data_IF_073955664589
#
_entry.id   IF_073955664589
#
_cell.length_a   1.000
_cell.length_b   1.000
_cell.length_c   1.000
_cell.angle_alpha   90.00
_cell.angle_beta   90.00
_cell.angle_gamma   90.00
#
_symmetry.space_group_name_H-M   'P 1'
#
loop_
_entity.id
_entity.type
_entity.pdbx_description
1 polymer ?
#
# COMPACT_ATOMS: atom_id res chain seq x y z
N UNK A 1 -43.74 -24.18 49.11
CA UNK A 1 -42.47 -23.64 49.27
C UNK A 1 -41.44 -24.08 48.75
N UNK A 2 -40.52 -23.04 48.21
CA UNK A 2 -38.95 -23.56 47.87
C UNK A 2 -39.24 -24.02 46.06
N UNK A 3 -38.30 -23.64 45.29
CA UNK A 3 -38.18 -22.18 44.49
C UNK A 3 -37.19 -23.24 43.07
N UNK A 4 -37.73 -22.14 42.40
CA UNK A 4 -37.11 -22.37 40.83
C UNK A 4 -35.53 -21.77 40.89
N UNK A 5 -34.77 -22.56 40.13
CA UNK A 5 -33.65 -21.54 39.39
C UNK A 5 -33.11 -22.21 38.13
N UNK A 6 -33.38 -21.31 37.10
CA UNK A 6 -32.59 -22.02 35.31
C UNK A 6 -31.11 -21.83 35.57
N UNK A 7 -30.40 -22.75 35.26
CA UNK A 7 -29.21 -22.59 34.44
C UNK A 7 -29.30 -21.23 33.61
N UNK A 8 -28.64 -20.29 34.08
CA UNK A 8 -28.30 -19.12 32.83
C UNK A 8 -26.47 -19.77 32.43
N UNK A 9 -26.33 -19.70 30.97
CA UNK A 9 -25.30 -19.92 30.69
C UNK A 9 -24.45 -18.63 30.12
N UNK A 10 -22.90 -18.44 31.61
CA UNK A 10 -22.75 -17.33 30.97
C UNK A 10 -21.96 -16.97 29.89
N UNK A 11 -22.01 -16.61 28.82
CA UNK A 11 -21.18 -16.37 27.58
C UNK A 11 -19.76 -15.63 28.41
N UNK A 12 -18.77 -16.16 28.62
CA UNK A 12 -17.38 -15.14 29.48
C UNK A 12 -16.67 -14.52 28.08
N UNK A 13 -17.04 -13.38 28.00
CA UNK A 13 -16.05 -12.86 26.76
C UNK A 13 -14.56 -13.11 26.82
N UNK A 14 -13.80 -13.54 26.14
CA UNK A 14 -12.17 -13.71 26.38
C UNK A 14 -11.60 -12.45 25.96
N UNK A 15 -12.09 -11.48 26.79
CA UNK A 15 -11.16 -10.48 26.90
C UNK A 15 -9.25 -10.38 27.23
N UNK A 16 -9.08 -10.86 26.00
CA UNK A 16 -7.56 -11.48 25.72
C UNK A 16 -6.41 -10.25 26.06
N UNK A 17 -5.76 -10.48 27.14
CA UNK A 17 -4.83 -9.00 27.91
C UNK A 17 -4.20 -8.80 27.23
N UNK A 18 -4.05 -7.44 26.77
CA UNK A 18 -3.21 -6.48 25.97
C UNK A 18 -1.82 -6.89 26.13
N UNK A 19 -0.69 -7.43 25.57
CA UNK A 19 1.05 -7.23 25.68
C UNK A 19 1.09 -5.88 25.58
N UNK A 20 2.15 -5.56 26.64
CA UNK A 20 2.78 -4.34 26.56
C UNK A 20 3.78 -4.36 25.44
N UNK A 21 2.90 -3.24 24.71
CA UNK A 21 3.67 -2.95 23.48
C UNK A 21 4.53 -2.37 23.50
N UNK A 22 6.03 -2.51 23.16
CA UNK A 22 7.07 -1.43 22.90
C UNK A 22 7.08 -0.58 22.12
N UNK A 23 6.81 0.77 22.77
CA UNK A 23 7.18 2.17 21.59
C UNK A 23 8.59 2.08 21.72
N UNK A 24 9.54 1.62 20.77
CA UNK A 24 10.94 2.54 20.61
C UNK A 24 10.92 3.54 19.78
N UNK A 25 12.07 4.52 20.60
CA UNK A 25 12.31 5.76 19.76
C UNK A 25 13.30 5.61 19.07
N UNK A 26 12.94 5.91 17.50
CA UNK A 26 14.08 5.49 16.53
C UNK A 26 14.84 7.11 16.52
N UNK A 27 16.56 6.74 16.66
CA UNK A 27 17.41 8.17 17.46
C UNK A 27 17.53 9.13 16.71
N UNK A 28 16.14 9.38 15.64
CA UNK A 28 16.56 10.46 15.13
C UNK A 28 14.63 11.24 15.54
N UNK A 29 14.05 10.93 16.73
CA UNK A 29 13.09 11.88 16.84
C UNK A 29 11.79 11.44 16.29
N UNK A 30 11.60 10.36 15.67
CA UNK A 30 10.88 9.36 14.63
C UNK A 30 10.21 8.26 16.14
N UNK A 31 9.23 8.12 16.42
CA UNK A 31 8.01 7.11 16.89
C UNK A 31 8.13 5.53 16.20
N UNK A 32 8.32 4.99 16.52
CA UNK A 32 7.63 3.60 16.04
C UNK A 32 7.20 3.06 16.87
N UNK A 33 5.71 1.88 16.58
CA UNK A 33 4.85 1.71 17.17
C UNK A 33 4.62 0.26 16.63
N UNK A 34 4.43 -1.05 17.08
CA UNK A 34 4.31 -2.37 16.17
C UNK A 34 2.36 -2.40 16.44
N UNK A 35 1.62 -2.19 15.84
CA UNK A 35 -0.01 -2.29 15.99
C UNK A 35 -0.38 -3.76 15.72
N UNK A 36 0.44 -4.81 15.23
CA UNK A 36 -0.24 -6.10 15.24
C UNK A 36 1.47 -6.79 15.38
N UNK A 37 1.17 -8.01 15.76
CA UNK A 37 2.14 -9.36 15.66
C UNK A 37 1.04 -10.51 14.99
N UNK A 38 1.26 -10.75 13.53
CA UNK A 38 0.11 -11.45 12.88
C UNK A 38 0.62 -12.74 12.70
N UNK A 39 1.80 -13.33 12.96
CA UNK A 39 2.73 -14.53 13.15
C UNK A 39 2.60 -15.35 11.42
N UNK A 40 2.50 -14.15 10.88
CA UNK A 40 2.56 -15.14 9.56
C UNK A 40 3.14 -13.87 8.66
N UNK A 41 3.58 -14.11 7.64
CA UNK A 41 4.49 -13.12 6.06
C UNK A 41 3.04 -12.13 5.93
N UNK A 42 3.30 -10.83 5.76
CA UNK A 42 2.16 -9.98 4.99
C UNK A 42 2.59 -9.89 4.07
N UNK A 43 1.53 -9.50 3.11
CA UNK A 43 1.88 -9.31 1.62
C UNK A 43 2.06 -7.28 1.80
N UNK A 44 0.48 -6.83 1.92
CA UNK A 44 0.16 -5.26 1.72
C UNK A 44 -0.28 -4.68 3.03
N UNK A 45 -0.28 -3.31 3.51
CA UNK A 45 -1.01 -2.63 4.28
C UNK A 45 -1.76 -1.43 3.37
N UNK A 46 -2.34 -1.06 3.80
CA UNK A 46 -3.07 0.55 3.51
C UNK A 46 -4.00 1.33 4.53
N UNK A 47 -4.22 2.33 4.12
CA UNK A 47 -4.99 3.26 5.14
C UNK A 47 -6.11 4.15 4.80
N UNK A 48 -7.23 3.84 5.53
CA UNK A 48 -8.49 4.45 4.86
C UNK A 48 -9.55 4.27 6.14
N UNK A 49 -10.51 4.98 5.59
CA UNK A 49 -11.78 4.87 6.69
C UNK A 49 -12.84 3.97 6.51
N UNK A 50 -12.08 2.83 6.88
CA UNK A 50 -12.98 1.11 6.28
C UNK A 50 -13.85 1.01 7.50
N UNK A 51 -14.25 1.44 8.69
CA UNK A 51 -15.21 1.48 9.44
C UNK A 51 -15.82 3.04 9.83
N UNK A 52 -16.68 3.51 9.26
CA UNK A 52 -17.29 4.79 8.89
C UNK A 52 -18.38 5.16 10.58
N UNK A 53 -18.07 3.94 11.37
CA UNK A 53 -18.65 4.23 12.86
C UNK A 53 -17.48 4.86 14.02
N UNK A 54 -16.22 4.55 12.94
CA UNK A 54 -15.14 5.19 14.10
C UNK A 54 -14.44 6.02 13.49
N UNK A 55 -13.75 7.45 14.22
CA UNK A 55 -13.37 8.18 13.65
C UNK A 55 -11.78 8.11 13.24
N UNK A 56 -11.56 8.60 11.77
CA UNK A 56 -10.08 8.61 11.69
C UNK A 56 -10.11 7.43 10.81
N UNK A 57 -8.31 6.95 10.04
CA UNK A 57 -8.25 5.77 8.77
C UNK A 57 -8.01 4.57 10.15
N UNK A 58 -8.61 3.35 9.63
CA UNK A 58 -8.02 2.34 10.02
C UNK A 58 -6.87 2.09 8.77
N UNK A 59 -6.00 0.84 8.84
CA UNK A 59 -4.91 0.04 8.97
C UNK A 59 -5.91 -1.14 8.32
N UNK A 60 -5.62 -1.24 6.80
CA UNK A 60 -6.08 -2.63 6.24
C UNK A 60 -4.77 -3.70 5.69
N UNK A 61 -4.49 -4.79 6.22
CA UNK A 61 -3.44 -5.30 6.03
C UNK A 61 -4.28 -7.09 5.32
N UNK A 62 -3.33 -7.50 4.31
CA UNK A 62 -3.25 -8.93 4.02
C UNK A 62 -2.10 -10.00 4.53
N UNK A 63 -2.23 -10.99 4.59
CA UNK A 63 -1.38 -12.16 5.31
C UNK A 63 -1.43 -13.09 4.06
N UNK A 64 -0.23 -13.24 3.97
CA UNK A 64 0.36 -14.76 3.04
C UNK A 64 -0.35 -15.88 3.54
N UNK A 65 -1.26 -16.17 4.45
CA UNK A 65 -1.88 -17.49 4.50
C UNK A 65 -3.49 -16.88 4.62
N UNK A 66 -3.84 -16.03 3.72
CA UNK A 66 -5.12 -15.57 3.51
C UNK A 66 -5.95 -14.59 4.14
N UNK A 67 -5.49 -14.51 4.92
CA UNK A 67 -6.20 -13.74 6.61
C UNK A 67 -6.07 -12.22 5.88
N UNK A 68 -7.33 -11.46 6.16
CA UNK A 68 -7.25 -9.72 5.79
C UNK A 68 -7.66 -9.49 7.19
N UNK A 69 -7.28 -8.20 7.70
CA UNK A 69 -7.14 -7.38 8.90
C UNK A 69 -7.85 -6.03 8.63
N UNK A 70 -8.55 -5.74 9.74
CA UNK A 70 -8.73 -4.30 10.07
C UNK A 70 -8.02 -4.10 11.24
N UNK A 71 -6.93 -3.09 11.46
CA UNK A 71 -6.33 -2.35 12.16
C UNK A 71 -6.97 -1.01 13.01
N UNK A 72 -7.05 -0.99 14.50
CA UNK A 72 -7.68 0.89 14.77
C UNK A 72 -6.82 0.63 15.46
N UNK A 73 -6.49 1.99 16.12
CA UNK A 73 -5.81 2.85 17.28
C UNK A 73 -7.18 3.12 17.94
N UNK A 74 -7.07 2.45 19.08
CA UNK A 74 -7.34 3.17 20.28
C UNK A 74 -7.02 3.74 21.26
N UNK A 75 -7.53 4.57 22.43
CA UNK A 75 -7.10 5.31 23.54
C UNK A 75 -5.44 4.33 24.04
N UNK A 76 -5.49 3.00 24.25
CA UNK A 76 -4.81 2.11 24.94
C UNK A 76 -4.27 1.05 24.10
N UNK A 77 -3.44 0.99 23.01
CA UNK A 77 -2.91 0.91 21.96
C UNK A 77 -4.15 0.11 20.38
N UNK A 78 -3.90 -1.06 20.25
CA UNK A 78 -4.66 -1.35 19.03
C UNK A 78 -5.85 -2.46 19.35
N UNK A 79 -6.87 -2.18 18.53
CA UNK A 79 -7.78 -3.02 18.44
C UNK A 79 -7.06 -3.77 16.67
N UNK A 80 -7.44 -5.19 16.66
CA UNK A 80 -7.39 -6.27 15.46
C UNK A 80 -8.62 -6.71 15.36
N UNK A 81 -9.45 -6.36 14.38
CA UNK A 81 -10.25 -7.70 13.48
C UNK A 81 -10.09 -8.23 12.51
N UNK A 82 -10.31 -9.40 12.01
CA UNK A 82 -10.59 -10.38 11.09
C UNK A 82 -11.64 -9.77 10.30
N UNK A 83 -11.44 -9.52 8.95
CA UNK A 83 -12.04 -9.04 8.17
C UNK A 83 -12.54 -10.50 7.36
N UNK A 84 -11.87 -11.19 7.04
CA UNK A 84 -11.85 -12.44 6.19
C UNK A 84 -10.85 -13.70 6.12
N UNK A 85 -11.03 -14.57 6.16
CA UNK A 85 -9.86 -15.57 5.52
C UNK A 85 -10.12 -16.03 4.40
N UNK A 86 -9.34 -15.84 3.15
CA UNK A 86 -9.64 -15.82 1.87
C UNK A 86 -8.64 -17.88 1.55
N UNK A 87 -9.00 -18.48 0.50
CA UNK A 87 -8.47 -19.65 0.32
C UNK A 87 -6.73 -19.67 -0.36
N UNK A 88 -6.28 -18.25 -0.79
CA UNK A 88 -5.32 -17.93 -1.26
C UNK A 88 -4.76 -16.65 -0.50
N UNK A 89 -3.17 -17.04 -1.09
CA UNK A 89 -2.05 -15.69 -0.30
C UNK A 89 -2.91 -14.21 -1.39
N UNK A 90 -2.51 -12.92 -0.04
CA UNK A 90 -3.14 -11.56 -0.75
C UNK A 90 -1.63 -11.19 -0.74
N UNK A 91 -1.84 -10.01 -1.64
CA UNK A 91 -0.08 -9.86 -2.03
C UNK A 91 -0.36 -8.39 -1.63
N UNK A 92 -1.32 -7.60 -2.32
CA UNK A 92 -1.61 -6.06 -2.20
C UNK A 92 -3.15 -6.02 -1.29
N UNK A 93 -3.16 -4.81 -0.97
CA UNK A 93 -4.50 -4.13 -0.74
C UNK A 93 -4.63 -2.49 -0.77
N UNK A 94 -5.85 -2.06 -1.16
CA UNK A 94 -5.85 -0.52 -1.22
C UNK A 94 -7.04 -0.58 -0.57
N UNK A 95 -7.67 1.12 0.19
CA UNK A 95 -8.53 1.43 0.76
C UNK A 95 -8.93 2.43 -0.57
N UNK A 96 -10.53 2.17 -0.80
CA UNK A 96 -10.90 2.99 -1.86
C UNK A 96 -12.60 3.41 -1.51
N UNK A 97 -13.31 4.54 -1.78
CA UNK A 97 -14.83 4.80 -2.06
C UNK A 97 -14.99 4.30 -3.88
N UNK A 98 -14.56 2.81 -3.91
CA UNK A 98 -15.33 1.94 -5.23
C UNK A 98 -17.44 2.24 -5.24
N UNK A 99 -17.77 1.82 -4.18
CA UNK A 99 -18.89 2.10 -4.33
C UNK A 99 -19.33 2.98 -3.45
N UNK A 100 -19.57 4.49 -3.85
CA UNK A 100 -20.06 5.55 -2.54
C UNK A 100 -21.47 5.53 -2.20
N UNK A 101 -22.60 4.45 -2.28
CA UNK A 101 -23.36 4.12 -1.54
C UNK A 101 -23.18 3.21 -0.41
N UNK A 102 -21.95 2.68 0.08
CA UNK A 102 -21.82 1.77 1.06
C UNK A 102 -20.72 2.74 2.14
N UNK A 103 -21.33 2.78 3.40
CA UNK A 103 -20.37 3.58 4.71
C UNK A 103 -18.62 3.56 4.34
N UNK A 104 -18.07 4.47 4.33
CA UNK A 104 -16.86 3.87 4.38
C UNK A 104 -16.13 3.76 3.17
N UNK A 105 -14.65 3.81 3.15
CA UNK A 105 -14.34 3.19 1.94
C UNK A 105 -13.93 1.34 2.26
N UNK A 106 -14.28 1.22 0.83
CA UNK A 106 -13.61 -0.46 0.77
C UNK A 106 -12.61 -1.16 0.37
N UNK A 107 -12.46 -1.71 1.59
CA UNK A 107 -10.55 -2.34 1.20
C UNK A 107 -10.62 -3.40 -0.09
N UNK A 108 -9.81 -3.49 -0.73
CA UNK A 108 -9.44 -3.99 -1.52
C UNK A 108 -8.52 -4.82 -1.66
N UNK A 109 -8.19 -6.11 -1.80
CA UNK A 109 -7.37 -6.91 -1.90
C UNK A 109 -7.17 -7.99 -3.39
N UNK A 110 -5.98 -7.71 -3.54
CA UNK A 110 -5.22 -8.47 -4.81
C UNK A 110 -4.53 -9.65 -4.55
N UNK A 111 -4.58 -10.82 -5.26
CA UNK A 111 -3.25 -11.96 -5.19
C UNK A 111 -3.92 -12.94 -5.76
N UNK A 112 -3.63 -14.58 -4.82
CA UNK A 112 -4.28 -15.69 -5.81
C UNK A 112 -5.20 -16.57 -5.60
N UNK A 113 -5.88 -16.59 -6.02
CA UNK A 113 -7.10 -17.50 -6.00
C UNK A 113 -7.66 -18.79 -5.01
N UNK A 114 -6.15 -19.68 -4.94
CA UNK A 114 -5.58 -20.12 -3.77
C UNK A 114 -4.51 -20.85 -3.68
N UNK A 115 -3.84 -20.92 -2.63
CA UNK A 115 -2.17 -21.31 -2.32
C UNK A 115 -1.37 -20.38 -1.86
N UNK A 116 -0.18 -20.42 -2.71
CA UNK A 116 0.93 -19.07 -2.29
C UNK A 116 1.19 -18.39 -3.28
N UNK A 117 1.81 -17.32 -3.40
CA UNK A 117 2.54 -16.06 -4.50
C UNK A 117 3.41 -17.21 -5.44
N UNK A 118 3.82 -18.18 -4.81
CA UNK A 118 5.03 -19.11 -5.67
C UNK A 118 4.54 -20.19 -6.41
N UNK A 119 2.78 -20.10 -6.42
CA UNK A 119 2.59 -21.19 -7.09
C UNK A 119 2.32 -20.59 -8.39
N UNK A 120 1.90 -19.53 -8.83
CA UNK A 120 1.74 -18.80 -9.83
C UNK A 120 -0.01 -19.40 -10.28
N UNK A 121 -0.67 -19.07 -9.58
CA UNK A 121 -2.26 -19.46 -9.60
C UNK A 121 -2.85 -18.78 -10.37
N UNK A 122 -4.17 -18.87 -10.80
CA UNK A 122 -5.26 -18.24 -10.98
C UNK A 122 -4.87 -16.63 -10.13
N UNK A 123 -5.28 -15.24 -10.47
CA UNK A 123 -5.28 -14.28 -10.19
C UNK A 123 -6.80 -13.94 -9.57
N UNK A 124 -6.73 -13.33 -8.25
CA UNK A 124 -8.14 -12.97 -7.85
C UNK A 124 -8.34 -11.18 -7.25
N UNK A 125 -9.50 -10.96 -7.03
CA UNK A 125 -9.34 -9.46 -6.55
C UNK A 125 -10.81 -9.30 -5.71
N UNK A 126 -11.06 -9.37 -4.67
CA UNK A 126 -12.28 -9.10 -3.50
C UNK A 126 -12.46 -7.77 -3.06
N UNK A 127 -13.40 -7.44 -2.43
CA UNK A 127 -13.79 -6.30 -2.71
C UNK A 127 -14.36 -6.07 -0.85
N UNK A 128 -13.86 -5.85 0.27
CA UNK A 128 -14.72 -5.92 1.26
C UNK A 128 -14.79 -4.40 1.95
N UNK A 129 -16.13 -4.83 2.46
CA UNK A 129 -16.83 -3.51 3.30
C UNK A 129 -17.45 -3.70 4.81
N UNK A 130 -17.80 -2.77 5.52
CA UNK A 130 -18.25 -3.00 6.36
C UNK A 130 -19.63 -2.32 6.50
N UNK A 131 -20.72 -3.13 6.71
CA UNK A 131 -22.14 -2.81 7.03
C UNK A 131 -22.67 -2.67 8.23
N UNK A 132 -23.45 -2.45 9.12
CA UNK A 132 -24.31 -2.28 10.52
C UNK A 132 -22.90 -3.02 10.89
N UNK A 133 -22.08 -3.02 11.01
CA UNK A 133 -21.50 -3.49 11.93
C UNK A 133 -20.76 -4.97 11.57
N UNK A 134 -21.09 -5.74 10.36
CA UNK A 134 -20.23 -6.80 9.93
C UNK A 134 -19.77 -6.64 8.91
N UNK A 135 -18.17 -7.25 8.44
CA UNK A 135 -17.75 -7.29 7.26
C UNK A 135 -18.19 -8.49 6.33
N UNK A 136 -18.26 -7.59 4.98
CA UNK A 136 -18.81 -8.16 3.98
C UNK A 136 -17.85 -8.59 2.55
N UNK A 137 -18.22 -9.31 1.64
CA UNK A 137 -16.88 -9.49 0.90
C UNK A 137 -17.51 -10.03 -0.52
N UNK A 138 -17.59 -9.61 -1.43
CA UNK A 138 -17.49 -9.81 -2.75
C UNK A 138 -16.25 -10.32 -3.68
N UNK A 139 -16.41 -11.13 -4.95
CA UNK A 139 -15.11 -11.08 -5.40
C UNK A 139 -15.25 -10.32 -7.06
N UNK A 140 -14.39 -9.36 -7.12
CA UNK A 140 -14.28 -8.29 -8.21
C UNK A 140 -14.05 -8.99 -9.52
N UNK A 141 -13.49 -9.81 -9.16
CA UNK A 141 -12.41 -10.39 -10.55
C UNK A 141 -11.69 -12.02 -10.40
N UNK A 142 -11.47 -12.34 -11.10
CA UNK A 142 -10.56 -13.48 -11.39
C UNK A 142 -9.46 -13.11 -12.85
N UNK A 143 -8.73 -13.78 -12.46
CA UNK A 143 -7.86 -13.64 -14.09
C UNK A 143 -7.20 -15.12 -13.76
N UNK A 144 -6.43 -15.15 -15.21
CA UNK A 144 -5.67 -16.57 -15.55
C UNK A 144 -4.27 -16.39 -15.12
N UNK A 145 -3.31 -15.35 -14.44
CA UNK A 145 -2.54 -15.53 -13.22
C UNK A 145 -2.66 -14.38 -12.10
N UNK A 146 -1.83 -14.87 -10.91
CA UNK A 146 -1.57 -13.45 -9.87
C UNK A 146 -2.10 -12.35 -10.32
N UNK A 147 -2.78 -11.83 -9.08
CA UNK A 147 -2.61 -9.97 -9.63
C UNK A 147 -1.66 -9.75 -8.42
N UNK A 148 -1.12 -8.80 -8.63
CA UNK A 148 -0.07 -8.21 -7.63
C UNK A 148 -0.22 -6.33 -7.56
N UNK A 149 -0.67 -5.79 -8.56
CA UNK A 149 -1.17 -4.33 -8.42
C UNK A 149 -2.03 -3.89 -8.41
N UNK A 150 -2.68 -2.77 -7.83
CA UNK A 150 -4.31 -2.22 -7.65
C UNK A 150 -4.13 -0.34 -7.28
N UNK A 151 -4.88 -0.12 -8.21
CA UNK A 151 -4.78 1.09 -7.90
C UNK A 151 -6.07 1.75 -8.14
N UNK A 152 -6.52 2.85 -7.69
CA UNK A 152 -8.08 3.66 -7.80
C UNK A 152 -7.75 4.38 -7.78
N UNK A 153 -8.74 5.63 -8.96
CA UNK A 153 -9.06 6.76 -9.24
C UNK A 153 -9.53 7.16 -10.50
N UNK A 154 -9.94 8.40 -10.83
CA UNK A 154 -10.75 9.06 -12.09
C UNK A 154 -9.32 9.00 -13.17
N UNK A 155 -10.07 7.92 -14.06
CA UNK A 155 -8.83 7.70 -15.39
C UNK A 155 -9.36 7.21 -16.87
N UNK A 156 -10.88 7.11 -16.80
CA UNK A 156 -11.19 6.98 -18.30
C UNK A 156 -12.10 8.45 -17.95
N UNK A 157 -11.82 9.73 -18.64
CA UNK A 157 -12.65 10.79 -18.92
C UNK A 157 -14.10 10.17 -19.26
N UNK A 158 -14.67 9.44 -20.19
CA UNK A 158 -15.69 9.23 -20.83
C UNK A 158 -16.87 8.45 -19.51
N UNK A 159 -16.41 8.02 -18.39
CA UNK A 159 -17.37 7.75 -17.92
C UNK A 159 -16.97 8.61 -16.28
N UNK A 160 -18.31 8.52 -15.15
CA UNK A 160 -18.26 9.78 -14.21
C UNK A 160 -17.47 8.58 -13.16
N UNK A 161 -17.00 8.87 -12.35
CA UNK A 161 -16.66 8.18 -10.82
C UNK A 161 -14.83 7.54 -11.08
N UNK A 162 -14.33 7.36 -10.22
CA UNK A 162 -13.24 6.34 -10.35
C UNK A 162 -12.96 5.15 -10.63
N UNK A 163 -11.87 4.62 -11.43
CA UNK A 163 -11.89 3.47 -12.00
C UNK A 163 -11.37 2.52 -10.87
N UNK A 164 -11.10 1.14 -10.60
CA UNK A 164 -10.66 0.22 -10.07
C UNK A 164 -9.63 -0.52 -11.10
N UNK A 165 -7.78 -0.45 -10.53
CA UNK A 165 -6.77 -0.82 -11.73
C UNK A 165 -6.45 -1.87 -10.98
N UNK A 166 -6.52 -2.78 -12.01
CA UNK A 166 -6.45 -4.43 -11.68
C UNK A 166 -5.16 -5.09 -12.21
N UNK A 167 -3.84 -5.02 -11.56
CA UNK A 167 -2.73 -5.64 -13.12
C UNK A 167 -2.04 -6.68 -12.75
N UNK A 168 -1.17 -7.60 -13.04
CA UNK A 168 -0.27 -8.87 -12.37
C UNK A 168 0.32 -9.71 -13.56
N UNK A 169 -0.13 -10.89 -13.51
CA UNK A 169 1.14 -11.88 -14.45
C UNK A 169 0.43 -12.50 -15.75
N UNK A 170 -0.68 -11.94 -15.96
CA UNK A 170 -1.41 -12.23 -17.23
C UNK A 170 -0.63 -11.45 -18.27
N UNK A 171 0.17 -10.36 -18.05
CA UNK A 171 0.08 -9.24 -19.02
C UNK A 171 -0.77 -8.47 -19.24
N UNK A 172 -1.99 -8.32 -18.48
CA UNK A 172 -3.10 -7.77 -18.64
C UNK A 172 -3.26 -6.69 -17.69
N UNK A 173 -3.80 -5.35 -17.50
CA UNK A 173 -3.94 -4.69 -17.02
C UNK A 173 -6.34 -4.65 -17.54
N UNK A 174 -6.66 -4.71 -15.85
CA UNK A 174 -8.25 -4.52 -16.02
C UNK A 174 -8.66 -3.37 -15.22
N UNK A 175 -9.80 -2.33 -15.64
CA UNK A 175 -9.95 -1.37 -15.40
C UNK A 175 -11.41 -2.05 -15.11
N UNK A 176 -12.10 -1.88 -14.05
CA UNK A 176 -13.59 -1.83 -13.72
C UNK A 176 -14.09 -0.89 -13.05
N UNK A 177 -15.44 -0.40 -13.56
CA UNK A 177 -15.90 0.38 -12.94
C UNK A 177 -16.96 -0.03 -12.26
N UNK A 178 -18.32 0.88 -11.43
CA UNK A 178 -19.71 0.89 -11.44
C UNK A 178 -20.20 0.72 -12.77
N UNK A 179 -21.01 -0.52 -12.61
CA UNK A 179 -22.04 -0.08 -13.73
C UNK A 179 -23.19 -0.22 -12.97
N UNK A 180 -24.81 -0.51 -13.41
CA UNK A 180 -25.97 -0.22 -13.01
C UNK A 180 -25.95 -1.70 -12.23
N UNK A 181 -25.31 -1.89 -11.14
CA UNK A 181 -26.12 -3.01 -10.17
C UNK A 181 -24.63 -3.74 -9.99
N UNK A 182 -23.76 -3.61 -10.91
CA UNK A 182 -22.60 -4.47 -11.03
C UNK A 182 -21.31 -3.90 -11.57
N UNK A 183 -20.08 -4.75 -10.96
CA UNK A 183 -18.58 -4.01 -11.56
C UNK A 183 -18.60 -4.43 -13.10
N UNK A 184 -18.49 -3.41 -13.89
CA UNK A 184 -18.23 -3.70 -15.48
C UNK A 184 -16.32 -3.64 -15.70
N UNK A 185 -16.03 -4.53 -16.39
CA UNK A 185 -14.42 -4.62 -16.67
C UNK A 185 -14.34 -4.37 -18.02
N UNK A 186 -13.15 -3.97 -18.37
CA UNK A 186 -12.65 -3.58 -19.51
C UNK A 186 -11.26 -3.98 -19.36
N UNK A 187 -10.31 -5.21 -19.99
CA UNK A 187 -9.13 -5.20 -20.17
C UNK A 187 -8.15 -4.68 -21.64
N UNK A 188 -7.22 -4.62 -20.93
CA UNK A 188 -5.95 -4.07 -22.08
C UNK A 188 -5.00 -4.57 -22.00
N UNK A 189 -3.91 -4.35 -22.94
CA UNK A 189 -2.40 -5.28 -23.07
C UNK A 189 -2.27 -6.45 -24.45
N UNK A 190 -0.78 -6.72 -24.77
CA UNK A 190 0.27 -7.29 -23.39
C UNK A 190 0.76 -6.01 -22.78
N UNK A 191 1.11 -6.24 -21.56
CA UNK A 191 1.95 -5.38 -21.02
C UNK A 191 3.77 -5.67 -21.43
N UNK A 192 4.43 -5.11 -21.31
CA UNK A 192 6.22 -5.61 -21.87
C UNK A 192 6.61 -6.34 -20.81
N UNK A 193 6.00 -6.23 -19.32
CA UNK A 193 6.44 -7.67 -18.13
C UNK A 193 5.45 -7.45 -17.10
N UNK A 194 5.42 -8.18 -15.81
CA UNK A 194 4.23 -8.72 -14.96
C UNK A 194 4.49 -7.07 -14.41
N UNK A 195 2.94 -6.46 -13.96
CA UNK A 195 2.96 -5.49 -13.33
C UNK A 195 3.22 -6.22 -11.80
N UNK A 196 3.68 -5.44 -10.64
CA UNK A 196 4.41 -5.77 -9.32
C UNK A 196 3.37 -3.98 -8.56
N UNK A 197 3.08 -3.05 -9.20
CA UNK A 197 2.45 -1.92 -8.79
C UNK A 197 1.92 -0.99 -9.99
N UNK A 198 0.90 -0.54 -9.13
CA UNK A 198 0.03 0.39 -9.75
C UNK A 198 -0.08 1.75 -8.80
N UNK A 199 -0.16 2.96 -9.58
CA UNK A 199 -0.48 4.40 -9.30
C UNK A 199 -1.50 5.04 -10.12
N UNK A 200 -1.73 5.72 -9.60
CA UNK A 200 -2.96 6.85 -10.20
C UNK A 200 -1.72 8.09 -10.22
N UNK A 201 -1.69 8.40 -11.58
CA UNK A 201 -1.09 10.10 -12.20
C UNK A 201 -0.46 10.29 -13.32
N UNK A 202 0.26 10.93 -13.89
CA UNK A 202 1.00 11.42 -14.82
C UNK A 202 -0.31 11.16 -15.81
N UNK A 203 -1.44 11.81 -15.75
CA UNK A 203 -2.77 11.95 -16.36
C UNK A 203 -3.31 10.20 -16.75
N UNK A 204 -2.90 9.25 -16.29
CA UNK A 204 -3.70 8.00 -16.12
C UNK A 204 -3.16 7.07 -15.03
N UNK A 205 -2.76 5.76 -15.16
CA UNK A 205 -1.86 4.76 -14.60
C UNK A 205 -0.57 4.86 -14.50
N UNK A 206 0.19 4.64 -14.10
CA UNK A 206 1.86 4.06 -14.06
C UNK A 206 1.46 2.89 -13.67
N UNK A 207 2.68 2.42 -13.94
CA UNK A 207 2.88 1.21 -13.40
C UNK A 207 4.46 0.61 -13.40
N UNK A 208 4.13 -0.30 -12.25
CA UNK A 208 5.91 -0.53 -12.17
C UNK A 208 6.34 -2.45 -12.70
N UNK A 209 6.62 -2.25 -14.13
CA UNK A 209 6.95 -3.62 -14.26
C UNK A 209 8.06 -4.75 -14.29
N UNK A 210 8.32 -6.19 -13.45
CA UNK A 210 9.17 -6.74 -13.17
C UNK A 210 10.21 -7.14 -14.11
N UNK A 211 9.91 -6.30 -15.88
CA UNK A 211 10.97 -6.39 -16.75
C UNK A 211 12.14 -5.09 -16.21
N UNK A 212 11.42 -4.37 -15.53
CA UNK A 212 11.98 -2.84 -15.55
C UNK A 212 11.41 -1.80 -16.18
N UNK A 213 10.58 -2.46 -17.16
CA UNK A 213 9.28 -1.43 -17.87
C UNK A 213 8.73 -0.07 -16.57
N UNK A 214 9.04 0.50 -16.83
CA UNK A 214 7.95 1.85 -16.09
C UNK A 214 6.64 2.30 -17.18
N UNK A 215 5.60 1.97 -16.94
CA UNK A 215 4.20 2.31 -18.27
C UNK A 215 3.60 3.43 -17.79
N UNK A 216 2.81 4.05 -18.57
CA UNK A 216 1.48 4.83 -18.11
C UNK A 216 0.70 4.75 -19.03
N UNK A 217 -0.50 4.34 -18.66
CA UNK A 217 -1.45 3.75 -19.70
C UNK A 217 -2.32 5.21 -19.70
N UNK A 218 -2.94 5.51 -21.03
CA UNK A 218 -3.62 6.48 -20.76
C UNK A 218 -5.06 6.16 -21.27
N UNK A 219 -6.57 7.17 -21.46
CA UNK A 219 -7.49 6.84 -21.62
C UNK A 219 -7.30 7.56 -22.86
N UNK A 220 -7.37 7.06 -24.53
CA UNK A 220 -7.41 8.35 -26.30
C UNK A 220 -8.84 7.59 -26.39
N UNK A 221 -9.06 8.55 -27.74
CA UNK A 221 -10.42 8.22 -28.45
C UNK A 221 -10.47 7.28 -28.63
N UNK A 222 -9.15 6.78 -29.24
CA UNK A 222 -9.51 5.11 -29.65
C UNK A 222 -9.15 3.96 -28.58
N UNK A 223 -8.86 4.20 -26.94
CA UNK A 223 -8.89 3.44 -26.89
C UNK A 223 -7.87 3.60 -25.60
N UNK A 224 -7.54 2.94 -24.92
CA UNK A 224 -6.78 2.40 -23.94
C UNK A 224 -4.71 2.74 -24.96
N UNK A 225 -4.13 3.25 -24.30
CA UNK A 225 -3.28 3.14 -24.92
C UNK A 225 -1.92 3.00 -23.52
N UNK A 226 -0.42 2.84 -23.85
CA UNK A 226 0.20 2.14 -22.97
C UNK A 226 1.37 3.04 -23.79
N UNK A 227 2.14 3.67 -22.89
CA UNK A 227 3.50 4.35 -23.31
C UNK A 227 4.85 3.88 -22.29
N UNK A 228 5.64 3.36 -22.93
CA UNK A 228 6.88 3.36 -21.79
C UNK A 228 7.39 4.30 -21.71
N UNK A 229 7.35 4.80 -19.76
CA UNK A 229 8.23 5.97 -19.88
C UNK A 229 9.79 6.09 -19.70
N UNK A 230 9.67 4.96 -19.28
CA UNK A 230 11.32 4.52 -18.84
C UNK A 230 11.66 2.78 -19.19
N UNK A 231 12.73 2.61 -19.33
CA UNK A 231 13.32 0.98 -19.23
C UNK A 231 14.53 1.44 -18.29
N UNK A 232 14.73 0.10 -17.00
CA UNK A 232 15.80 0.22 -16.00
C UNK A 232 16.09 -0.98 -16.24
N UNK A 233 17.62 -1.44 -15.49
CA UNK A 233 17.92 -3.03 -16.61
C UNK A 233 17.63 -4.22 -14.97
N UNK A 234 16.69 -3.59 -14.31
CA UNK A 234 16.54 -4.42 -12.91
C UNK A 234 14.91 -3.80 -12.49
N UNK A 235 14.32 -5.23 -12.55
CA UNK A 235 12.77 -5.42 -11.82
C UNK A 235 12.14 -4.16 -10.96
N UNK A 236 11.23 -3.39 -11.30
CA UNK A 236 10.54 -2.63 -10.42
C UNK A 236 9.19 -3.23 -9.35
N UNK A 237 9.00 -2.58 -8.49
CA UNK A 237 8.03 -3.41 -7.54
C UNK A 237 7.15 -2.39 -6.77
N UNK A 238 7.21 -1.38 -6.55
CA UNK A 238 6.06 -0.23 -6.34
C UNK A 238 6.34 0.98 -6.68
N UNK A 239 5.33 1.48 -7.29
CA UNK A 239 5.19 2.78 -7.56
C UNK A 239 4.25 3.51 -6.95
N UNK A 240 4.22 4.99 -6.84
CA UNK A 240 3.32 6.12 -6.38
C UNK A 240 4.08 6.64 -7.43
N UNK A 241 2.44 7.80 -7.94
CA UNK A 241 2.36 8.63 -8.62
C UNK A 241 1.90 9.97 -8.17
N UNK A 242 2.12 11.30 -9.17
CA UNK A 242 1.34 12.79 -8.86
C UNK A 242 0.97 13.17 -10.39
N UNK A 243 0.43 14.32 -10.38
CA UNK A 243 0.01 14.61 -11.56
C UNK A 243 1.27 14.90 -12.58
N UNK A 244 2.08 15.15 -12.08
CA UNK A 244 3.59 15.60 -12.14
C UNK A 244 5.27 15.11 -12.24
N UNK A 245 4.70 13.45 -11.44
CA UNK A 245 5.62 13.07 -11.32
C UNK A 245 5.56 11.50 -10.11
N UNK A 246 6.79 10.58 -10.89
CA UNK A 246 6.44 9.10 -10.26
C UNK A 246 7.81 8.86 -9.28
N UNK A 247 7.16 8.33 -8.34
CA UNK A 247 8.00 7.48 -7.47
C UNK A 247 8.05 6.10 -7.44
N UNK A 248 9.36 4.93 -8.20
CA UNK A 248 9.47 4.06 -8.14
C UNK A 248 10.34 2.98 -7.31
N UNK A 249 9.90 2.03 -6.87
CA UNK A 249 11.10 1.34 -5.87
C UNK A 249 11.35 -0.12 -6.92
N UNK A 250 12.78 -0.40 -6.72
CA UNK A 250 13.81 -1.42 -7.07
C UNK A 250 14.14 -2.46 -6.82
N UNK A 251 14.41 -3.81 -7.10
CA UNK A 251 15.10 -4.59 -6.63
C UNK A 251 16.83 -4.24 -6.31
N UNK A 252 17.27 -3.34 -7.15
CA UNK A 252 18.85 -3.14 -7.06
C UNK A 252 18.88 -1.94 -5.99
N UNK A 253 17.79 -1.74 -4.91
CA UNK A 253 18.33 -1.06 -4.02
C UNK A 253 18.17 0.58 -3.91
N UNK A 254 17.39 0.98 -5.52
CA UNK A 254 17.55 2.31 -5.56
C UNK A 254 15.44 2.55 -5.54
N UNK A 255 15.63 4.02 -5.28
CA UNK A 255 14.47 4.70 -5.64
C UNK A 255 14.71 5.82 -6.74
N UNK A 256 13.89 5.26 -7.38
CA UNK A 256 13.85 6.45 -8.58
C UNK A 256 12.42 7.45 -8.56
N UNK A 257 13.00 9.07 -8.73
CA UNK A 257 11.87 9.99 -8.83
C UNK A 257 12.46 10.16 -10.31
N UNK A 258 11.26 10.25 -10.93
CA UNK A 258 10.91 10.83 -12.41
C UNK A 258 9.82 11.74 -12.80
N UNK A 259 10.59 12.85 -13.05
CA UNK A 259 9.67 14.14 -13.14
C UNK A 259 9.94 15.21 -14.41
N UNK A 260 9.99 16.16 -14.16
CA UNK A 260 10.09 17.29 -16.07
C UNK A 260 11.36 17.31 -15.78
N UNK A 261 12.40 17.13 -14.40
CA UNK A 261 13.75 17.12 -14.89
C UNK A 261 14.36 16.27 -15.38
N UNK A 262 13.76 14.80 -15.51
CA UNK A 262 14.43 13.60 -16.12
C UNK A 262 13.97 12.52 -14.75
N UNK A 263 14.68 11.55 -14.63
CA UNK A 263 14.89 10.96 -14.17
C UNK A 263 16.39 10.68 -12.74
N UNK A 264 16.01 11.03 -11.68
CA UNK A 264 16.54 10.85 -10.80
C UNK A 264 16.75 9.58 -9.45
N UNK A 265 17.96 8.56 -9.58
CA UNK A 265 18.20 7.63 -9.48
C UNK A 265 18.53 7.58 -7.91
N UNK A 266 18.23 7.56 -6.99
CA UNK A 266 18.95 7.73 -5.62
C UNK A 266 18.73 5.98 -4.78
N UNK A 267 20.03 5.78 -4.60
CA UNK A 267 20.75 4.61 -4.01
C UNK A 267 20.39 4.65 -2.66
N UNK A 268 19.86 3.65 -1.71
CA UNK A 268 19.28 3.88 -0.34
C UNK A 268 20.04 2.55 0.23
N UNK A 269 19.68 1.14 -0.69
CA UNK A 269 19.95 -0.12 -0.02
C UNK A 269 20.99 -0.90 -1.13
N UNK A 270 21.86 -1.79 -0.51
CA UNK A 270 22.15 -2.50 -1.40
C UNK A 270 20.91 -4.30 -1.26
N UNK A 271 20.07 -4.22 -1.05
CA UNK A 271 18.46 -4.72 -0.67
C UNK A 271 17.76 -4.65 -1.42
N UNK A 272 16.77 -5.21 -2.04
CA UNK A 272 15.58 -4.95 -2.34
C UNK A 272 14.71 -4.28 -2.09
N UNK A 273 14.04 -3.26 -2.80
CA UNK A 273 13.03 -2.00 -2.06
C UNK A 273 11.63 -2.66 -2.43
N UNK A 274 10.96 -2.28 -1.43
CA UNK A 274 9.32 -2.64 -1.20
C UNK A 274 8.21 -1.20 -1.31
N UNK A 275 8.80 -0.55 -1.30
CA UNK A 275 7.99 1.02 -0.98
C UNK A 275 8.31 1.98 -1.75
N UNK A 276 7.54 2.47 -1.99
CA UNK A 276 7.36 4.02 -2.48
C UNK A 276 6.37 5.24 -2.63
N UNK A 277 6.28 5.79 -1.35
CA UNK A 277 5.58 6.64 -1.16
C UNK A 277 6.01 7.66 -1.14
N UNK A 278 5.03 9.15 -1.16
CA UNK A 278 5.11 10.16 -1.25
C UNK A 278 4.28 10.54 -0.06
N UNK A 279 4.83 12.02 0.76
CA UNK A 279 4.18 12.61 2.15
C UNK A 279 5.00 13.60 3.01
N UNK A 280 4.17 14.53 3.08
CA UNK A 280 4.34 15.56 4.11
C UNK A 280 4.65 14.54 5.70
N UNK A 281 5.58 14.34 5.67
CA UNK A 281 6.03 13.22 6.87
C UNK A 281 6.66 13.90 8.35
N UNK A 282 7.82 14.87 7.91
CA UNK A 282 8.27 15.25 8.90
C UNK A 282 7.61 16.83 8.81
N UNK A 283 6.97 17.55 9.91
CA UNK A 283 6.65 18.41 9.89
C UNK A 283 7.50 19.68 10.58
N UNK A 284 8.64 19.23 10.87
CA UNK A 284 9.72 20.36 10.57
C UNK A 284 10.36 20.94 9.25
N UNK A 285 10.12 20.01 8.55
CA UNK A 285 10.79 20.48 7.29
C UNK A 285 9.94 20.61 6.17
N UNK A 286 9.86 21.71 5.73
CA UNK A 286 9.23 22.04 4.15
C UNK A 286 8.93 21.11 3.40
N UNK A 287 7.58 20.74 3.20
CA UNK A 287 7.59 20.18 1.70
C UNK A 287 6.95 18.88 1.56
N UNK A 288 7.01 17.57 0.51
CA UNK A 288 7.02 16.62 0.65
C UNK A 288 8.34 15.90 0.72
N UNK A 289 8.18 14.90 1.51
CA UNK A 289 9.19 13.97 1.52
C UNK A 289 8.94 12.74 0.90
N UNK A 290 9.79 12.04 -0.02
CA UNK A 290 9.95 10.45 0.00
C UNK A 290 10.38 9.55 1.20
N UNK A 291 9.30 8.21 0.73
CA UNK A 291 9.71 7.35 2.22
C UNK A 291 9.55 6.12 1.24
N UNK A 292 10.48 5.47 2.45
CA UNK A 292 10.75 3.55 1.17
C UNK A 292 11.18 2.99 2.46
N UNK A 293 10.62 1.45 2.02
CA UNK A 293 10.97 0.28 2.93
C UNK A 293 11.99 -0.40 2.09
N UNK A 294 12.50 -1.96 2.52
CA UNK A 294 12.93 -3.06 1.79
C UNK A 294 13.29 -4.25 2.71
N UNK A 295 14.01 -4.95 1.96
CA UNK A 295 14.15 -6.62 2.09
C UNK A 295 16.01 -6.14 3.05
N UNK A 296 16.30 -4.83 3.74
CA UNK A 296 17.37 -4.64 4.67
C UNK A 296 16.59 -4.18 5.96
N UNK A 297 15.10 -4.24 5.67
CA UNK A 297 14.23 -4.12 6.96
C UNK A 297 13.99 -2.86 7.64
N UNK A 298 14.69 -2.20 6.66
CA UNK A 298 14.75 -0.80 7.25
C UNK A 298 13.88 0.38 6.48
N UNK A 299 13.09 1.20 6.63
CA UNK A 299 11.84 2.21 7.02
C UNK A 299 12.40 3.96 7.02
N UNK A 300 12.72 4.20 5.70
CA UNK A 300 13.59 5.85 5.62
C UNK A 300 12.51 6.88 4.69
N UNK A 301 12.60 7.77 5.30
CA UNK A 301 12.49 9.00 4.79
C UNK A 301 13.88 10.00 3.76
N UNK A 302 13.49 10.67 3.14
CA UNK A 302 14.11 11.31 2.25
C UNK A 302 13.70 12.74 2.09
N UNK A 303 14.38 13.84 2.68
CA UNK A 303 14.21 15.16 2.40
C UNK A 303 14.75 15.22 1.00
N UNK A 304 14.28 15.60 -0.33
CA UNK A 304 14.88 16.48 -1.69
C UNK A 304 14.85 18.21 -0.87
N UNK A 305 16.09 18.95 -1.34
CA UNK A 305 16.91 19.59 -1.18
C UNK A 305 17.39 20.15 -2.34
N UNK A 306 17.34 21.81 -2.69
CA UNK A 306 18.46 22.33 -3.46
C UNK A 306 19.76 22.99 -2.90
N UNK A 307 20.49 22.27 -3.53
CA UNK A 307 21.75 22.94 -3.06
C UNK A 307 22.23 24.41 -2.45
N UNK A 308 22.51 24.30 -1.23
CA UNK A 308 23.27 26.41 -1.18
C UNK A 308 23.96 26.40 -1.25
N UNK A 309 25.06 25.21 -1.68
CA UNK A 309 26.43 25.69 -1.75
C UNK A 309 26.89 24.94 -2.75
N UNK A 310 28.47 25.03 -3.09
CA UNK A 310 29.39 23.78 -3.92
C UNK A 310 29.67 23.21 -3.35
N UNK A 311 29.53 21.89 -3.41
CA UNK A 311 30.29 20.79 -2.51
C UNK A 311 31.52 19.60 -3.25
N UNK A 312 32.32 20.26 -4.30
CA UNK A 312 33.38 19.44 -5.36
C UNK A 312 33.43 18.13 -4.67
N UNK A 313 33.63 18.29 -3.29
CA UNK A 313 34.29 16.36 -2.52
C UNK A 313 33.12 15.46 -2.89
N UNK A 314 32.03 15.80 -2.87
CA UNK A 314 30.84 14.99 -3.59
C UNK A 314 30.19 15.30 -5.22
N UNK A 315 31.34 16.46 -6.04
CA UNK A 315 30.81 16.64 -7.33
C UNK A 315 29.19 17.26 -7.39
N UNK A 316 28.98 17.85 -6.32
CA UNK A 316 27.31 18.75 -6.04
C UNK A 316 27.85 20.08 -6.38
N UNK A 317 26.93 20.66 -7.05
CA UNK A 317 27.00 22.18 -6.98
C UNK A 317 25.58 23.25 -6.55
N UNK A 318 25.96 24.17 -6.28
CA UNK A 318 24.40 24.97 -5.83
C UNK A 318 23.29 24.79 -7.01
N UNK A 319 22.17 24.31 -6.31
CA UNK A 319 21.23 24.73 -7.31
C UNK A 319 20.73 22.55 -7.37
N UNK A 320 21.54 21.70 -7.18
CA UNK A 320 21.75 20.37 -7.35
C UNK A 320 20.64 20.23 -6.59
N UNK A 321 19.82 18.77 -6.81
CA UNK A 321 18.99 17.92 -5.49
C UNK A 321 20.29 17.59 -5.10
N UNK A 322 20.00 18.10 -3.62
CA UNK A 322 20.49 17.25 -2.80
C UNK A 322 19.44 15.77 -1.81
N UNK A 323 20.20 15.05 -1.72
CA UNK A 323 18.55 14.02 -0.73
C UNK A 323 19.76 13.82 0.38
N UNK A 324 18.17 14.42 1.07
CA UNK A 324 19.01 14.08 3.13
C UNK A 324 18.38 12.76 3.24
N UNK A 325 18.81 11.34 3.86
CA UNK A 325 18.15 10.39 4.12
C UNK A 325 18.27 10.44 5.43
N UNK A 326 16.79 9.83 6.73
CA UNK A 326 16.64 9.62 7.95
C UNK A 326 16.23 8.37 7.95
N UNK A 327 17.19 7.19 8.68
CA UNK A 327 16.33 6.05 8.84
C UNK A 327 15.21 6.41 10.41
N UNK A 328 13.78 5.76 10.00
CA UNK A 328 12.88 6.29 10.79
C UNK A 328 12.23 4.73 10.96
N UNK A 329 12.37 3.73 10.64
CA UNK A 329 11.72 2.78 11.52
C UNK A 329 13.02 1.19 11.16
N UNK A 330 12.79 0.64 12.00
CA UNK A 330 13.25 -0.57 11.49
C UNK A 330 12.31 -2.21 11.76
N UNK A 331 12.74 -3.41 11.19
CA UNK A 331 12.17 -4.30 11.21
C UNK A 331 13.48 -5.51 11.52
N UNK A 332 13.12 -6.40 12.04
CA UNK A 332 14.59 -7.66 12.12
C UNK A 332 14.37 -8.59 10.80
N UNK A 333 13.05 -8.35 10.10
CA UNK A 333 13.09 -9.25 8.93
C UNK A 333 13.05 -7.84 7.60
N UNK A 334 12.43 -8.93 6.40
CA UNK A 334 12.88 -8.47 5.70
C UNK A 334 11.05 -7.18 5.66
N UNK A 335 11.56 -6.12 5.41
CA UNK A 335 9.90 -5.32 4.75
C UNK A 335 9.56 -5.10 3.71
N UNK A 336 7.71 -5.43 3.13
CA UNK A 336 7.29 -6.09 1.35
C UNK A 336 6.09 -5.01 1.40
N UNK A 337 6.21 -4.18 2.61
CA UNK A 337 5.55 -2.98 1.89
C UNK A 337 5.44 -1.77 2.68
N UNK A 338 5.09 -0.73 2.26
CA UNK A 338 4.80 1.27 2.79
C UNK A 338 3.74 1.66 2.14
N UNK A 339 2.86 1.53 3.04
CA UNK A 339 1.72 3.48 2.88
C UNK A 339 2.20 4.27 3.68
N UNK A 340 1.31 5.29 2.94
CA UNK A 340 1.11 6.26 3.74
C UNK A 340 -0.55 6.88 4.20
N UNK A 341 -0.72 7.50 5.35
CA UNK A 341 -2.26 7.94 5.69
C UNK A 341 -1.91 8.35 6.60
N UNK A 342 -3.37 8.92 7.29
CA UNK A 342 -3.36 9.95 8.50
C UNK A 342 -4.14 9.03 9.97
N UNK A 343 -3.49 8.74 10.60
CA UNK A 343 -4.37 8.37 12.00
C UNK A 343 -4.48 9.14 13.00
N UNK A 344 -5.82 9.20 13.62
CA UNK A 344 -5.94 9.84 14.70
C UNK A 344 -5.07 10.08 15.66
N UNK A 345 -4.91 11.11 16.15
CA UNK A 345 -3.46 11.53 17.35
C UNK A 345 -2.30 11.39 16.89
N UNK A 346 -2.17 11.32 15.45
CA UNK A 346 -0.63 11.17 14.62
C UNK A 346 -0.38 11.56 13.81
N UNK A 347 -1.72 11.91 13.28
CA UNK A 347 -1.29 13.53 11.69
C UNK A 347 -1.33 12.23 10.54
N UNK A 348 -0.14 12.56 9.66
CA UNK A 348 0.12 11.52 8.75
C UNK A 348 1.48 10.68 9.20
N UNK A 349 1.64 9.75 8.87
CA UNK A 349 2.50 8.63 9.21
C UNK A 349 2.46 7.58 8.24
N UNK A 350 3.51 6.91 8.45
CA UNK A 350 3.61 5.62 7.57
C UNK A 350 3.28 4.35 8.65
N UNK A 351 3.14 3.56 7.43
CA UNK A 351 2.46 2.07 7.75
C UNK A 351 3.72 0.83 7.34
N UNK A 352 4.34 -0.04 7.76
CA UNK A 352 4.86 -1.07 7.47
C UNK A 352 4.94 -2.10 7.53
N UNK A 353 5.05 -3.20 6.70
CA UNK A 353 4.90 -4.56 6.58
C UNK A 353 5.58 -5.26 6.54
N UNK A 354 5.70 -6.54 6.72
CA UNK A 354 6.53 -7.32 6.18
C UNK A 354 6.52 -8.64 6.57
N UNK A 355 8.02 -9.63 6.68
CA UNK A 355 8.04 -11.27 6.46
C UNK A 355 8.20 -11.29 8.34
N UNK A 356 8.28 -10.77 8.92
CA UNK A 356 8.40 -10.88 10.50
C UNK A 356 6.69 -11.22 10.70
N UNK A 357 5.82 -10.83 10.22
CA UNK A 357 4.30 -10.76 10.47
C UNK A 357 3.92 -9.29 11.04
N UNK A 358 4.83 -8.57 11.89
CA UNK A 358 4.54 -7.65 12.18
C UNK A 358 4.06 -6.27 11.65
N UNK A 359 2.83 -5.07 11.86
CA UNK A 359 2.63 -4.24 11.40
C UNK A 359 3.33 -3.05 12.14
N UNK A 360 3.75 -2.43 11.31
CA UNK A 360 4.76 -0.88 11.94
C UNK A 360 3.88 0.47 11.48
N UNK A 361 3.70 1.19 12.71
CA UNK A 361 3.77 2.48 12.60
C UNK A 361 4.62 2.98 12.83
N UNK A 362 5.28 4.26 11.93
CA UNK A 362 6.03 5.43 11.94
C UNK A 362 5.55 6.72 12.10
N UNK A 363 5.83 7.46 12.92
CA UNK A 363 5.20 8.85 13.11
C UNK A 363 6.29 9.94 13.59
N UNK A 364 6.04 11.25 12.87
CA UNK A 364 6.62 11.95 13.83
C UNK A 364 5.79 12.78 14.74
N UNK A 365 5.99 12.93 15.69
CA UNK A 365 5.28 13.77 16.88
C UNK A 365 6.25 15.27 16.88
N UNK A 366 5.44 16.15 16.69
CA UNK A 366 5.76 17.49 17.61
C UNK A 366 6.46 17.47 19.08
#
# INVERSE_FOLDING_TARGET
MNTSVPRSLFAVPLLLLGGCQSTSKVNSGWWQETAADLGTKLGGCTLGDLDAAHPGQEIGVVAGDGRVYCLRRESRGWAQEEVVHLPGEQIQCLACDLFPNLPGDELVTVGVAVGSEGDGGAGVAWVHWKEDGQWHSERALTDTALFHAVAFGDVDPRHAGSELILAGFSGRVHVLRKGEGELVSESFGPLPGNAKGAAIGLGGVVLACDDGSLCAMRRAESGWQLEILERFPTALARVSARRDRALVSANDGRLRLIDAAGVQAIPVSSEALRGAVFGDFDPLLPGEELATAGYDGLVRVLGLRDALEDDPSRGIRSGDRVVQEVQVGRDDDRLHHLASGSLAGLGRCLVACGYSGRVFVISRLD
#
